data_IF_136197933965
#
_entry.id   IF_136197933965
#
_cell.length_a   1.000
_cell.length_b   1.000
_cell.length_c   1.000
_cell.angle_alpha   90.00
_cell.angle_beta   90.00
_cell.angle_gamma   90.00
#
_symmetry.space_group_name_H-M   'P 1'
#
loop_
_entity.id
_entity.type
_entity.pdbx_description
1 polymer ?
#
# COMPACT_ATOMS: atom_id res chain seq x y z
N UNK A 1 4.88 2.29 -6.09
CA UNK A 1 5.22 3.81 -5.62
C UNK A 1 4.33 5.28 -5.39
N UNK A 2 4.16 5.21 -4.08
CA UNK A 2 3.13 5.68 -3.31
C UNK A 2 2.84 7.76 -4.06
N UNK A 3 3.79 8.10 -4.44
CA UNK A 3 3.62 9.17 -5.05
C UNK A 3 3.06 9.28 -6.25
N UNK A 4 3.51 8.47 -7.52
CA UNK A 4 3.17 8.47 -8.75
C UNK A 4 1.65 8.10 -8.62
N UNK A 5 0.83 7.00 -7.55
CA UNK A 5 0.17 6.75 -7.39
C UNK A 5 -0.80 7.77 -6.99
N UNK A 6 -0.79 8.75 -6.04
CA UNK A 6 -1.19 9.99 -5.80
C UNK A 6 -1.89 10.44 -7.35
N UNK A 7 -1.43 11.27 -7.66
CA UNK A 7 -1.15 11.72 -9.55
C UNK A 7 -1.74 10.97 -10.47
N UNK A 8 -1.75 9.89 -10.25
CA UNK A 8 -2.94 8.84 -11.26
C UNK A 8 -4.30 8.66 -10.08
N UNK A 9 -4.28 8.57 -8.92
CA UNK A 9 -5.72 8.50 -8.61
C UNK A 9 -6.31 10.25 -8.43
N UNK A 10 -5.83 11.03 -8.19
CA UNK A 10 -6.38 12.27 -8.44
C UNK A 10 -6.98 12.78 -9.83
N UNK A 11 -5.38 11.90 -10.92
CA UNK A 11 -6.06 12.09 -12.36
C UNK A 11 -7.37 11.57 -13.18
N UNK A 12 -7.50 10.55 -12.13
CA UNK A 12 -8.56 8.81 -12.37
C UNK A 12 -8.12 8.31 -13.74
N UNK A 13 -6.79 8.49 -13.40
CA UNK A 13 -5.90 7.56 -14.67
C UNK A 13 -4.73 8.42 -14.82
N UNK A 14 -4.57 8.33 -16.22
CA UNK A 14 -2.82 9.48 -16.98
C UNK A 14 -3.22 10.79 -17.24
N UNK A 15 -4.42 11.34 -17.19
CA UNK A 15 -5.10 12.60 -16.54
C UNK A 15 -3.51 14.07 -16.85
N UNK A 16 -2.86 13.99 -15.92
CA UNK A 16 -1.71 14.58 -15.32
C UNK A 16 -0.48 14.11 -15.68
N UNK A 17 -0.14 12.81 -16.15
CA UNK A 17 1.17 12.19 -16.65
C UNK A 17 1.60 12.83 -17.94
N UNK A 18 2.78 13.07 -18.31
CA UNK A 18 3.22 13.05 -19.55
C UNK A 18 4.66 12.11 -19.46
N UNK A 19 5.12 12.13 -18.24
CA UNK A 19 6.08 10.70 -17.99
C UNK A 19 6.40 10.16 -16.37
N UNK A 20 6.96 9.27 -16.30
CA UNK A 20 7.38 8.56 -15.10
C UNK A 20 8.47 7.87 -14.83
N UNK A 21 9.01 7.81 -13.59
CA UNK A 21 10.02 6.52 -13.21
C UNK A 21 9.55 5.68 -12.98
N UNK A 22 10.68 4.45 -13.04
CA UNK A 22 10.05 3.17 -12.63
C UNK A 22 9.15 2.60 -13.12
N UNK A 23 8.65 2.47 -14.53
CA UNK A 23 7.55 2.23 -15.16
C UNK A 23 7.30 0.56 -15.07
N UNK A 24 7.70 -0.51 -14.61
CA UNK A 24 7.65 -1.86 -14.41
C UNK A 24 6.75 -1.49 -12.83
N UNK A 25 6.93 -0.58 -12.06
CA UNK A 25 6.11 -0.69 -10.69
C UNK A 25 4.76 -0.39 -10.73
N UNK A 26 4.11 -1.34 -10.49
CA UNK A 26 2.49 -1.05 -10.28
C UNK A 26 1.91 -0.93 -11.77
N UNK A 27 2.67 -2.06 -12.33
CA UNK A 27 2.00 -1.92 -13.75
C UNK A 27 1.14 -2.74 -13.96
N UNK A 28 0.17 -3.28 -13.78
CA UNK A 28 -0.92 -4.61 -13.11
C UNK A 28 -2.00 -3.16 -13.33
N UNK A 29 -2.34 -2.52 -12.36
CA UNK A 29 -2.86 -0.85 -12.04
C UNK A 29 -3.35 -0.50 -13.25
N UNK A 30 -1.92 0.25 -13.44
CA UNK A 30 -1.63 1.53 -14.79
C UNK A 30 -1.88 1.24 -16.24
N UNK A 31 -1.79 -0.32 -16.21
CA UNK A 31 -2.53 -0.63 -17.90
C UNK A 31 -4.01 -0.65 -17.78
N UNK A 32 -4.30 -0.70 -16.62
CA UNK A 32 -5.84 -0.91 -16.57
C UNK A 32 -6.76 0.30 -16.31
N UNK A 33 -5.80 1.53 -15.77
CA UNK A 33 -6.43 2.82 -15.37
C UNK A 33 -5.92 4.01 -16.21
N UNK A 34 -4.72 3.86 -17.19
CA UNK A 34 -3.90 4.96 -17.88
C UNK A 34 -4.27 4.46 -18.88
N UNK A 35 -5.07 4.88 -19.85
CA UNK A 35 -4.98 5.09 -21.41
C UNK A 35 -3.71 5.05 -22.21
N UNK A 36 -3.03 4.92 -23.02
CA UNK A 36 -1.76 5.13 -23.67
C UNK A 36 -0.51 4.55 -22.56
N UNK A 37 -0.98 3.85 -21.84
CA UNK A 37 -0.07 3.51 -20.39
C UNK A 37 1.51 3.21 -20.94
N UNK A 38 1.75 2.51 -22.02
CA UNK A 38 2.74 1.73 -23.29
C UNK A 38 3.31 2.88 -23.42
N UNK A 39 2.60 3.93 -24.36
CA UNK A 39 3.43 5.39 -24.93
C UNK A 39 3.85 5.59 -24.02
N UNK A 40 3.81 6.50 -22.89
CA UNK A 40 4.12 7.33 -21.42
C UNK A 40 5.52 6.76 -21.69
N UNK A 41 6.40 7.99 -21.83
CA UNK A 41 8.05 7.33 -21.68
C UNK A 41 8.31 7.56 -20.08
N UNK A 42 9.33 6.39 -19.98
CA UNK A 42 9.97 6.30 -18.63
C UNK A 42 11.18 7.43 -18.69
N UNK A 43 11.31 8.30 -17.60
CA UNK A 43 12.19 9.32 -17.53
C UNK A 43 13.09 8.89 -16.68
N UNK A 44 13.35 7.77 -16.29
CA UNK A 44 14.84 7.60 -15.32
C UNK A 44 14.25 6.49 -14.21
N UNK A 45 15.16 5.30 -13.52
CA UNK A 45 15.19 4.44 -12.40
C UNK A 45 15.71 5.04 -11.07
N UNK A 46 14.78 5.27 -10.09
CA UNK A 46 15.38 5.73 -8.86
C UNK A 46 15.91 7.17 -9.20
N UNK A 47 17.09 7.26 -8.43
CA UNK A 47 17.54 8.92 -8.63
C UNK A 47 18.27 8.90 -10.32
N UNK A 48 18.05 8.16 -10.95
CA UNK A 48 18.90 7.89 -12.61
C UNK A 48 17.65 8.69 -13.13
N UNK A 49 17.51 10.09 -13.37
CA UNK A 49 16.12 11.16 -13.92
C UNK A 49 17.33 11.48 -15.37
N UNK A 50 16.71 10.99 -16.87
CA UNK A 50 17.27 11.49 -17.34
C UNK A 50 16.27 13.13 -17.72
N UNK A 51 17.25 14.04 -17.35
CA UNK A 51 16.81 15.69 -17.64
C UNK A 51 16.12 16.41 -18.89
N UNK A 52 17.11 15.60 -20.09
CA UNK A 52 16.74 15.90 -21.47
C UNK A 52 14.84 15.28 -21.47
N UNK A 53 14.96 14.40 -21.29
CA UNK A 53 14.06 13.77 -21.34
C UNK A 53 12.50 14.70 -20.97
N UNK A 54 12.77 15.05 -19.38
CA UNK A 54 11.80 15.70 -18.72
C UNK A 54 11.48 16.41 -19.39
N UNK A 55 12.49 17.83 -19.65
CA UNK A 55 12.46 19.00 -20.81
C UNK A 55 11.83 18.85 -21.90
N UNK A 56 12.11 18.06 -22.72
CA UNK A 56 11.52 17.41 -24.03
C UNK A 56 10.14 16.98 -24.33
N UNK A 57 9.52 16.99 -22.62
CA UNK A 57 8.36 16.68 -22.41
C UNK A 57 7.56 17.99 -22.19
N UNK A 58 8.10 18.99 -22.01
CA UNK A 58 6.96 20.20 -21.60
C UNK A 58 6.85 19.93 -20.49
N UNK A 59 7.20 19.38 -19.20
CA UNK A 59 6.88 19.31 -18.06
C UNK A 59 6.90 20.49 -17.39
N UNK A 60 5.60 20.95 -16.46
CA UNK A 60 4.84 22.04 -15.92
C UNK A 60 5.49 21.75 -14.27
N UNK A 61 5.29 20.38 -13.98
CA UNK A 61 5.67 20.28 -12.71
C UNK A 61 6.06 18.85 -12.16
N UNK A 62 7.43 18.88 -11.76
CA UNK A 62 7.86 17.49 -11.44
C UNK A 62 7.14 17.04 -9.71
N UNK A 63 7.07 15.69 -9.38
CA UNK A 63 6.73 15.61 -8.16
C UNK A 63 7.85 14.17 -7.52
N UNK A 64 8.43 14.50 -6.69
CA UNK A 64 9.72 13.38 -6.14
C UNK A 64 8.87 13.21 -4.97
N UNK A 65 9.01 11.69 -4.08
CA UNK A 65 9.08 11.76 -2.93
C UNK A 65 10.50 12.21 -2.22
N UNK A 66 10.50 12.47 -0.94
CA UNK A 66 11.31 13.15 -0.20
C UNK A 66 13.09 12.44 -0.61
N UNK A 67 12.91 11.13 -0.18
CA UNK A 67 14.55 10.36 -0.61
C UNK A 67 15.10 10.94 -1.37
N UNK A 68 14.68 11.60 -2.86
CA UNK A 68 14.91 11.73 -3.66
C UNK A 68 15.02 13.76 -3.72
N UNK A 69 14.32 14.27 -3.12
CA UNK A 69 14.95 15.79 -2.62
C UNK A 69 16.24 16.32 -3.23
N UNK A 70 17.45 15.68 -3.26
CA UNK A 70 18.55 16.28 -3.40
C UNK A 70 18.55 16.71 -5.42
N UNK A 71 17.62 15.65 -5.86
CA UNK A 71 17.45 16.31 -7.33
C UNK A 71 16.72 17.46 -7.50
N UNK A 72 16.20 18.25 -6.33
CA UNK A 72 15.36 19.31 -6.71
C UNK A 72 16.16 20.96 -7.66
N UNK A 73 17.44 21.12 -7.11
CA UNK A 73 18.36 21.72 -8.12
C UNK A 73 18.52 21.53 -9.28
N UNK A 74 18.26 20.85 -9.92
CA UNK A 74 18.49 20.39 -11.24
C UNK A 74 17.14 20.68 -11.64
N UNK A 75 16.14 20.11 -11.14
CA UNK A 75 14.50 20.86 -12.29
C UNK A 75 14.53 21.95 -11.88
N UNK A 76 15.08 22.97 -10.80
CA UNK A 76 14.71 24.18 -10.80
C UNK A 76 16.29 24.93 -11.90
N UNK A 77 17.32 24.64 -12.04
CA UNK A 77 17.74 25.01 -12.75
C UNK A 77 17.35 24.90 -14.15
N UNK A 78 16.47 24.03 -14.33
CA UNK A 78 15.61 23.93 -15.87
C UNK A 78 14.16 24.54 -15.32
N UNK A 79 14.33 25.33 -14.50
CA UNK A 79 12.90 26.45 -14.55
C UNK A 79 11.91 25.09 -14.55
N UNK A 80 12.13 24.19 -14.06
CA UNK A 80 10.63 22.99 -13.39
C UNK A 80 10.45 23.39 -12.23
N UNK A 81 9.17 23.76 -11.77
CA UNK A 81 8.56 23.43 -10.65
C UNK A 81 8.35 22.03 -9.95
N UNK A 82 9.00 21.84 -8.47
CA UNK A 82 8.94 20.45 -7.65
C UNK A 82 8.24 20.79 -6.83
N UNK A 83 7.34 19.62 -6.46
CA UNK A 83 6.52 19.00 -5.53
C UNK A 83 7.13 18.26 -4.88
N UNK A 84 7.97 18.31 -3.53
CA UNK A 84 8.17 17.36 -2.53
C UNK A 84 7.44 16.96 -1.98
N UNK A 85 7.27 15.32 -1.97
CA UNK A 85 5.98 14.54 -1.15
C UNK A 85 6.60 14.00 0.28
N UNK A 86 6.57 14.36 1.44
CA UNK A 86 7.10 13.78 2.45
C UNK A 86 6.85 12.48 2.52
N UNK A 87 7.48 11.63 2.37
CA UNK A 87 7.20 10.22 2.85
C UNK A 87 7.87 9.14 3.37
N UNK A 88 8.46 9.47 4.99
CA UNK A 88 9.74 9.18 5.61
C UNK A 88 8.99 8.73 6.71
N UNK A 89 7.39 9.05 6.98
CA UNK A 89 6.33 8.04 7.88
C UNK A 89 5.63 7.71 6.81
N UNK A 90 5.33 6.22 7.09
CA UNK A 90 4.09 5.62 6.31
C UNK A 90 3.26 5.27 7.36
N UNK A 91 1.99 6.23 7.30
CA UNK A 91 0.41 6.37 8.04
C UNK A 91 -0.54 6.48 6.67
N UNK A 92 -1.82 6.59 7.67
CA UNK A 92 -3.04 7.18 7.02
C UNK A 92 -2.74 8.28 6.70
N UNK A 93 -2.18 9.30 8.25
CA UNK A 93 -2.20 11.08 8.17
C UNK A 93 -1.29 11.38 6.89
N UNK A 94 0.22 10.37 6.28
CA UNK A 94 1.04 10.55 5.49
C UNK A 94 -0.04 10.34 3.98
N UNK A 95 -0.69 9.77 3.91
CA UNK A 95 -1.75 9.56 2.26
C UNK A 95 -2.57 10.67 2.96
N UNK A 96 -3.19 11.10 3.74
CA UNK A 96 -4.51 12.13 3.32
C UNK A 96 -3.55 13.25 3.05
N UNK A 97 -2.50 13.60 3.80
CA UNK A 97 -1.71 14.85 3.61
C UNK A 97 -1.05 14.97 2.28
N UNK A 98 -0.50 13.69 1.47
CA UNK A 98 -0.18 13.81 0.10
C UNK A 98 -1.35 13.93 -1.03
N UNK A 99 -2.38 13.41 -0.54
CA UNK A 99 -3.24 13.32 -1.34
C UNK A 99 -4.24 15.10 -1.31
N UNK A 100 -3.70 15.47 0.01
CA UNK A 100 -4.11 17.04 -0.19
C UNK A 100 -3.32 18.27 -0.91
N UNK A 101 -2.29 17.73 -0.70
CA UNK A 101 -0.78 18.83 -1.32
C UNK A 101 -1.27 18.33 -2.92
N UNK A 102 -1.16 18.01 -2.93
CA UNK A 102 -1.26 17.38 -4.31
C UNK A 102 -2.60 18.05 -5.19
N UNK A 103 -3.60 17.56 -4.83
CA UNK A 103 -4.56 18.28 -5.41
C UNK A 103 -5.01 19.63 -5.22
N UNK A 104 -4.37 20.39 -4.40
CA UNK A 104 -4.25 21.91 -4.36
C UNK A 104 -3.46 22.31 -5.97
N UNK A 105 -2.13 21.39 -5.97
CA UNK A 105 -0.98 21.62 -6.83
C UNK A 105 -2.31 21.15 -7.76
N UNK A 106 -2.99 20.41 -8.31
CA UNK A 106 -3.76 19.52 -9.85
C UNK A 106 -4.98 20.50 -9.91
N UNK A 107 -5.76 21.03 -8.66
CA UNK A 107 -7.01 21.74 -9.18
C UNK A 107 -7.88 20.11 -8.52
N UNK A 108 -7.69 19.98 -8.19
CA UNK A 108 -8.89 18.50 -8.11
C UNK A 108 -8.99 18.33 -6.15
N UNK A 109 -9.22 18.69 -5.49
CA UNK A 109 -9.42 19.28 -4.10
C UNK A 109 -10.90 18.41 -3.96
N UNK A 110 -12.36 19.00 -4.66
CA UNK A 110 -13.17 18.18 -4.29
C UNK A 110 -12.96 16.29 -4.60
N UNK A 111 -12.28 16.26 -5.88
CA UNK A 111 -11.62 14.48 -5.82
C UNK A 111 -11.34 14.18 -4.40
N UNK A 112 -9.69 14.39 -3.94
CA UNK A 112 -9.07 14.36 -3.16
C UNK A 112 -10.03 14.06 -1.62
N UNK A 113 -11.32 14.86 -1.77
CA UNK A 113 -12.04 15.15 -0.60
C UNK A 113 -13.08 13.46 -0.35
N UNK A 114 -13.31 12.93 -1.31
CA UNK A 114 -14.02 11.78 -1.67
C UNK A 114 -13.35 10.66 -1.47
N UNK A 115 -12.06 10.63 -1.82
CA UNK A 115 -11.13 9.83 -1.91
C UNK A 115 -11.20 9.50 -0.17
N UNK A 116 -10.21 10.22 0.29
CA UNK A 116 -10.14 11.44 1.81
C UNK A 116 -11.17 10.36 2.17
N UNK A 117 -12.21 10.91 2.55
CA UNK A 117 -13.79 10.46 2.98
C UNK A 117 -14.15 8.78 2.65
N UNK A 118 -13.79 8.23 1.81
CA UNK A 118 -13.68 6.68 1.49
C UNK A 118 -12.94 6.18 2.54
N UNK A 119 -11.16 6.50 2.60
CA UNK A 119 -10.39 6.33 3.19
C UNK A 119 -10.86 6.13 4.85
N UNK A 120 -11.39 7.15 5.40
CA UNK A 120 -11.81 7.58 6.82
C UNK A 120 -13.14 6.48 7.38
N UNK A 121 -13.73 6.61 5.78
CA UNK A 121 -14.94 5.72 6.76
C UNK A 121 -14.62 3.88 6.45
N UNK A 122 -13.51 3.65 6.43
CA UNK A 122 -13.11 2.26 6.82
C UNK A 122 -12.75 1.72 7.91
N UNK A 123 -11.82 2.94 8.50
CA UNK A 123 -11.63 2.69 9.37
C UNK A 123 -12.85 2.99 10.52
N UNK A 124 -13.51 4.22 10.54
CA UNK A 124 -14.76 4.49 11.03
C UNK A 124 -15.77 3.40 11.36
N UNK A 125 -15.88 2.60 10.35
CA UNK A 125 -16.82 1.57 10.07
C UNK A 125 -16.54 0.74 10.62
N UNK A 126 -15.28 -0.10 10.85
CA UNK A 126 -14.63 -0.79 11.62
C UNK A 126 -14.75 -1.09 12.88
N UNK A 127 -14.83 0.32 13.67
CA UNK A 127 -14.49 0.67 15.42
C UNK A 127 -15.97 -0.04 15.42
N UNK A 128 -17.20 0.20 15.76
CA UNK A 128 -17.99 -0.05 15.96
C UNK A 128 -18.31 -1.85 15.98
N UNK A 129 -17.91 -2.29 14.89
CA UNK A 129 -18.03 -3.80 15.02
C UNK A 129 -17.20 -4.58 16.02
N UNK A 130 -15.87 -3.74 16.13
CA UNK A 130 -14.79 -4.15 16.87
C UNK A 130 -15.21 -4.06 18.44
N UNK A 131 -16.26 -3.10 18.91
CA UNK A 131 -16.02 -2.88 20.19
C UNK A 131 -16.37 -3.72 21.06
N UNK A 132 -17.05 -4.99 20.94
CA UNK A 132 -17.66 -5.67 21.76
C UNK A 132 -16.37 -7.26 21.34
N UNK A 133 -15.13 -6.96 20.46
CA UNK A 133 -14.34 -7.86 20.12
C UNK A 133 -13.29 -7.90 21.40
N UNK A 134 -13.39 -9.03 22.46
CA UNK A 134 -12.33 -9.13 23.41
C UNK A 134 -11.06 -9.33 22.76
N UNK A 135 -11.29 -10.83 22.42
CA UNK A 135 -9.85 -11.70 21.76
C UNK A 135 -9.35 -10.70 20.12
N UNK A 136 -8.29 -10.75 20.19
CA UNK A 136 -7.95 -9.67 19.16
C UNK A 136 -6.51 -10.85 18.36
N UNK A 137 -6.94 -11.63 17.81
CA UNK A 137 -5.71 -12.13 17.20
C UNK A 137 -4.43 -11.64 16.46
N UNK A 138 -3.25 -12.27 17.11
CA UNK A 138 -1.98 -11.23 16.85
C UNK A 138 -1.21 -12.39 15.74
N UNK A 139 -0.83 -11.28 15.00
CA UNK A 139 -0.28 -10.81 13.91
C UNK A 139 1.13 -10.86 13.47
N UNK A 140 1.39 -11.45 12.34
CA UNK A 140 3.27 -10.89 12.12
C UNK A 140 2.68 -10.58 10.41
N UNK A 141 3.20 -9.49 10.30
CA UNK A 141 3.39 -9.21 8.82
C UNK A 141 4.75 -9.20 8.33
N UNK A 142 5.06 -9.97 7.17
CA UNK A 142 6.28 -10.77 6.85
C UNK A 142 6.59 -9.87 5.48
N UNK A 143 8.28 -9.70 5.40
CA UNK A 143 8.59 -8.87 4.54
C UNK A 143 8.81 -9.36 2.67
N UNK A 144 9.02 -8.77 1.58
CA UNK A 144 8.86 -9.55 0.31
C UNK A 144 9.95 -10.06 0.21
N UNK A 145 10.79 -9.62 0.66
CA UNK A 145 12.68 -10.57 0.06
C UNK A 145 12.82 -11.32 1.36
N UNK A 146 12.25 -11.39 2.07
CA UNK A 146 12.69 -13.00 3.27
C UNK A 146 11.37 -12.87 4.18
N UNK A 147 11.19 -13.86 4.32
CA UNK A 147 10.17 -14.44 5.69
C UNK A 147 11.15 -13.91 6.88
N UNK A 148 12.25 -13.69 6.97
CA UNK A 148 12.35 -13.60 9.00
C UNK A 148 12.49 -12.16 8.59
N UNK A 149 11.87 -11.00 7.65
CA UNK A 149 11.71 -10.08 7.56
C UNK A 149 10.78 -9.65 7.85
N UNK A 150 10.33 -8.89 9.18
CA UNK A 150 9.23 -8.33 9.96
C UNK A 150 8.49 -7.00 9.90
N UNK A 151 7.55 -6.21 9.70
CA UNK A 151 7.06 -5.08 10.32
C UNK A 151 6.51 -4.54 11.65
N UNK A 152 7.46 -3.66 11.86
CA UNK A 152 7.56 -3.07 13.34
C UNK A 152 6.45 -2.11 13.35
N UNK A 153 6.32 -2.19 14.86
CA UNK A 153 4.99 -1.03 15.38
C UNK A 153 4.89 0.26 14.51
N UNK A 154 5.96 0.94 13.95
CA UNK A 154 6.28 2.31 13.38
C UNK A 154 5.94 2.18 11.80
N UNK A 155 5.41 1.01 11.01
CA UNK A 155 4.91 0.64 9.71
C UNK A 155 3.70 0.86 9.72
N UNK A 156 2.89 1.21 8.62
CA UNK A 156 1.55 0.80 7.90
C UNK A 156 0.78 -0.57 7.74
N UNK A 157 1.78 -1.28 7.76
CA UNK A 157 1.19 -2.88 8.14
C UNK A 157 0.39 -3.09 9.73
N UNK A 158 1.15 -2.27 10.44
CA UNK A 158 0.87 -2.59 12.08
C UNK A 158 -0.31 -1.79 12.16
N UNK A 159 -0.82 -1.02 11.46
CA UNK A 159 -1.88 0.11 11.57
C UNK A 159 -2.72 -0.48 10.63
N UNK A 160 -2.86 -1.26 9.78
CA UNK A 160 -3.51 -1.96 8.76
C UNK A 160 -3.97 -3.37 10.22
N UNK A 161 -3.05 -3.91 10.91
CA UNK A 161 -3.27 -5.17 11.63
C UNK A 161 -4.77 -4.44 13.01
N UNK A 162 -4.02 -3.28 13.38
CA UNK A 162 -4.57 -2.71 14.33
C UNK A 162 -5.85 -2.28 14.21
N UNK A 163 -6.10 -1.81 13.04
CA UNK A 163 -7.42 -1.27 11.93
C UNK A 163 -8.08 -2.36 12.33
N UNK A 164 -7.63 -3.60 11.75
CA UNK A 164 -8.72 -4.97 11.30
C UNK A 164 -8.82 -5.40 13.03
N UNK A 165 -8.72 -5.05 13.94
CA UNK A 165 -9.08 -5.22 14.78
C UNK A 165 -8.29 -6.74 15.37
N UNK A 166 -6.61 -6.87 15.17
CA UNK A 166 -5.32 -7.58 15.78
C UNK A 166 -4.42 -7.02 16.18
N UNK A 167 -3.92 -7.61 17.00
CA UNK A 167 -2.79 -6.95 17.32
C UNK A 167 -1.13 -7.40 16.75
N UNK A 168 -0.22 -6.68 16.43
CA UNK A 168 1.02 -6.82 16.32
C UNK A 168 1.80 -7.68 16.68
N UNK A 169 1.99 -9.21 16.65
CA UNK A 169 2.92 -9.84 17.51
C UNK A 169 4.41 -9.16 17.67
N UNK A 170 4.78 -9.01 16.37
CA UNK A 170 6.29 -8.23 16.85
C UNK A 170 6.72 -7.35 17.95
N UNK A 171 7.48 -7.67 18.59
CA UNK A 171 7.52 -6.76 19.99
C UNK A 171 9.55 -6.66 20.04
N UNK A 172 9.84 -6.45 21.26
CA UNK A 172 11.21 -5.54 21.08
C UNK A 172 12.25 -5.91 20.16
N UNK A 173 11.74 -4.71 18.81
CA UNK A 173 12.28 -4.68 17.94
C UNK A 173 12.11 -3.34 17.73
N UNK A 174 12.81 -1.85 17.56
CA UNK A 174 12.75 -0.97 16.88
C UNK A 174 13.50 -0.99 15.11
N UNK A 175 12.23 -0.22 14.39
CA UNK A 175 12.56 0.21 13.16
C UNK A 175 11.65 1.83 13.08
N UNK A 176 12.06 2.03 11.71
CA UNK A 176 11.53 3.28 11.89
C UNK A 176 11.56 3.24 10.01
N UNK A 177 10.11 3.20 9.69
CA UNK A 177 10.21 2.90 8.02
C UNK A 177 10.56 2.25 7.34
N UNK A 178 10.22 1.31 7.67
CA UNK A 178 11.36 -0.17 7.44
C UNK A 178 11.18 -1.98 8.32
N UNK A 179 11.00 -2.67 7.36
CA UNK A 179 11.26 -3.85 7.56
C UNK A 179 12.57 -4.18 8.09
N UNK A 180 12.38 -5.23 9.64
CA UNK A 180 13.50 -5.27 10.26
C UNK A 180 13.92 -6.86 10.15
N UNK A 181 15.40 -7.61 10.18
CA UNK A 181 15.31 -8.67 9.77
C UNK A 181 15.38 -9.61 11.45
N UNK A 182 14.75 -10.51 11.53
CA UNK A 182 14.56 -11.55 12.71
C UNK A 182 15.04 -13.06 12.84
N UNK A 183 15.30 -13.41 14.28
CA UNK A 183 15.27 -14.92 13.97
C UNK A 183 14.42 -15.63 13.59
N UNK A 184 14.30 -17.11 13.08
CA UNK A 184 13.15 -17.81 13.46
C UNK A 184 12.45 -17.96 14.70
N UNK A 185 13.35 -18.44 15.68
CA UNK A 185 13.51 -18.29 17.20
C UNK A 185 13.15 -16.93 17.87
N UNK A 186 12.64 -15.76 17.14
CA UNK A 186 11.93 -14.11 17.75
C UNK A 186 10.84 -14.89 17.22
N UNK A 187 10.54 -14.79 15.98
CA UNK A 187 9.29 -15.58 15.40
C UNK A 187 8.42 -16.49 16.00
N UNK A 188 8.98 -17.22 16.31
CA UNK A 188 8.11 -18.83 17.29
C UNK A 188 8.10 -18.39 18.68
N UNK A 189 8.90 -17.28 19.11
CA UNK A 189 8.61 -16.83 20.77
C UNK A 189 7.81 -15.95 20.63
N UNK A 190 7.51 -15.23 19.53
CA UNK A 190 5.81 -14.41 19.60
C UNK A 190 5.23 -15.17 19.08
N UNK A 191 5.04 -16.15 18.48
CA UNK A 191 4.01 -17.34 17.88
C UNK A 191 2.68 -16.68 17.60
N UNK A 192 2.28 -15.80 16.45
CA UNK A 192 1.48 -15.45 15.86
C UNK A 192 0.53 -16.51 15.81
N UNK A 193 -0.55 -16.20 15.99
CA UNK A 193 -2.20 -16.79 15.10
C UNK A 193 -2.32 -16.41 13.34
N UNK A 194 -1.93 -15.57 13.10
CA UNK A 194 -2.17 -15.51 11.85
C UNK A 194 -0.85 -14.75 11.22
N UNK A 195 -0.22 -14.84 9.94
CA UNK A 195 0.44 -14.53 9.26
C UNK A 195 0.28 -13.85 8.13
N UNK A 196 0.60 -12.28 7.97
CA UNK A 196 0.65 -12.08 6.16
C UNK A 196 1.78 -11.77 5.43
N UNK A 197 1.46 -12.39 4.33
CA UNK A 197 2.52 -11.47 3.65
C UNK A 197 1.79 -10.95 2.41
N UNK A 198 3.26 -9.88 1.66
CA UNK A 198 2.79 -9.22 0.68
C UNK A 198 2.69 -10.41 -0.68
N UNK A 199 1.93 -10.27 -1.90
CA UNK A 199 1.48 -11.07 -2.80
C UNK A 199 2.63 -10.80 -4.06
N UNK A 200 3.43 -9.92 -3.50
CA UNK A 200 4.95 -9.93 -4.33
C UNK A 200 5.77 -10.30 -3.60
N UNK A 201 5.50 -10.80 -2.53
CA UNK A 201 6.79 -11.86 -1.75
C UNK A 201 7.67 -12.54 -2.95
N UNK A 202 8.93 -12.96 -2.38
CA UNK A 202 9.81 -13.66 -3.06
C UNK A 202 9.60 -15.45 -2.87
N UNK A 203 8.91 -15.60 -2.10
CA UNK A 203 8.67 -17.10 -1.15
C UNK A 203 6.63 -17.18 -1.01
N UNK A 204 6.49 -18.25 -1.04
CA UNK A 204 5.03 -18.61 -0.95
C UNK A 204 4.30 -19.32 0.46
N UNK A 205 3.09 -18.99 0.52
CA UNK A 205 2.80 -19.72 1.60
C UNK A 205 3.03 -21.20 1.35
N UNK A 206 3.30 -22.21 0.73
CA UNK A 206 3.66 -23.45 1.23
C UNK A 206 4.95 -23.31 1.14
N UNK A 207 5.82 -22.63 0.72
CA UNK A 207 7.38 -22.56 1.77
C UNK A 207 7.30 -22.27 2.89
N UNK A 208 6.32 -21.87 3.53
CA UNK A 208 6.41 -21.13 5.00
C UNK A 208 5.98 -22.50 5.90
N UNK A 209 4.42 -23.42 4.83
CA UNK A 209 4.03 -24.31 5.38
C UNK A 209 4.44 -25.46 5.84
N UNK A 210 5.70 -25.81 4.73
CA UNK A 210 6.82 -26.77 4.06
C UNK A 210 7.64 -26.82 4.77
N UNK A 211 8.51 -25.71 5.50
CA UNK A 211 9.43 -25.63 6.22
C UNK A 211 9.41 -26.01 7.65
N UNK A 212 9.94 -27.19 7.77
CA UNK A 212 10.10 -27.57 9.65
C UNK A 212 10.72 -26.24 10.49
N UNK A 213 10.81 -25.32 10.30
CA UNK A 213 11.38 -24.40 10.93
C UNK A 213 10.37 -23.92 11.56
N UNK A 214 9.41 -23.59 10.86
CA UNK A 214 8.20 -23.16 11.20
C UNK A 214 6.77 -23.51 11.91
N UNK A 215 7.21 -24.99 11.73
CA UNK A 215 6.20 -26.14 11.85
C UNK A 215 5.91 -25.60 13.66
N UNK A 216 6.23 -25.11 14.50
CA UNK A 216 5.99 -25.00 15.97
C UNK A 216 5.11 -23.55 15.94
N UNK A 217 4.84 -22.68 15.20
CA UNK A 217 4.34 -21.52 15.43
C UNK A 217 2.29 -21.79 14.84
N UNK A 218 1.67 -20.87 15.54
CA UNK A 218 0.47 -21.10 15.63
C UNK A 218 -0.03 -21.13 14.19
N UNK A 219 0.12 -19.77 13.70
CA UNK A 219 -0.52 -19.94 12.63
C UNK A 219 -0.07 -20.74 11.46
N UNK A 220 1.25 -21.37 11.57
CA UNK A 220 1.09 -22.68 10.35
C UNK A 220 0.20 -23.66 11.22
N UNK A 221 0.59 -24.42 12.26
CA UNK A 221 -0.36 -25.44 12.63
C UNK A 221 -1.85 -25.09 12.04
N UNK A 222 -1.83 -23.79 12.32
CA UNK A 222 -4.01 -23.83 11.76
C UNK A 222 -3.97 -23.07 10.53
N UNK A 223 -2.70 -22.64 10.00
CA UNK A 223 -3.17 -22.98 8.43
C UNK A 223 -3.75 -21.62 8.03
N UNK A 224 -3.21 -20.48 8.81
CA UNK A 224 -3.77 -19.25 9.39
C UNK A 224 -2.43 -18.50 8.78
N UNK A 225 -2.20 -18.59 7.75
CA UNK A 225 -1.22 -17.73 6.53
C UNK A 225 -1.71 -17.22 5.08
N UNK A 226 -2.19 -16.03 5.08
CA UNK A 226 -2.61 -15.36 3.68
C UNK A 226 -2.00 -14.46 3.26
N UNK A 227 -2.05 -14.53 1.91
CA UNK A 227 -1.38 -13.36 1.23
C UNK A 227 -2.63 -11.91 0.82
N UNK A 228 -1.31 -10.67 1.25
CA UNK A 228 -2.20 -9.46 1.14
C UNK A 228 -2.66 -9.11 0.00
N UNK A 229 -4.07 -8.86 -0.52
CA UNK A 229 -4.07 -8.65 -1.95
C UNK A 229 -3.31 -7.52 -2.49
N UNK A 230 -2.97 -7.87 -3.46
CA UNK A 230 -2.13 -6.47 -4.44
C UNK A 230 -1.71 -7.40 -5.97
N UNK A 231 -2.58 -7.78 -6.51
CA UNK A 231 -2.58 -8.38 -7.74
C UNK A 231 -2.88 -7.29 -8.51
N UNK A 232 -4.13 -6.04 -8.38
CA UNK A 232 -4.11 -4.75 -9.62
C UNK A 232 -2.81 -4.02 -8.77
N UNK A 233 -2.77 -3.55 -7.17
CA UNK A 233 -2.50 -2.76 -6.43
C UNK A 233 -1.89 -2.92 -5.17
N UNK A 234 -1.19 -2.66 -5.03
CA UNK A 234 -0.63 -3.10 -3.06
C UNK A 234 -1.66 -2.20 -2.31
N UNK A 235 -2.88 -2.95 -1.17
CA UNK A 235 -3.38 -2.70 -0.44
C UNK A 235 -2.42 -2.48 1.02
N UNK A 236 -1.51 -2.91 1.51
CA UNK A 236 -0.76 -2.83 2.15
C UNK A 236 0.68 -1.61 2.12
N UNK A 237 0.33 -0.85 1.19
CA UNK A 237 1.05 0.23 0.98
C UNK A 237 0.91 1.62 1.41
N UNK A 238 1.64 2.64 1.81
CA UNK A 238 1.04 4.26 2.00
C UNK A 238 0.07 4.91 0.90
N UNK A 239 -0.71 3.97 0.02
CA UNK A 239 -1.46 4.87 -1.11
C UNK A 239 -3.31 5.00 -1.10
N UNK A 240 -3.57 5.27 -1.81
CA UNK A 240 -5.04 5.16 -1.84
C UNK A 240 -6.49 4.52 -1.19
N UNK A 241 -5.35 3.32 -1.98
CA UNK A 241 -5.91 2.21 -1.84
C UNK A 241 -5.73 1.10 -0.05
N UNK A 242 -5.40 1.44 0.50
CA UNK A 242 -4.46 1.61 1.71
C UNK A 242 -6.02 0.77 2.46
N UNK A 243 -6.95 1.97 2.31
CA UNK A 243 -8.77 1.76 2.82
C UNK A 243 -9.33 0.36 2.87
N UNK A 244 -8.80 -0.17 1.54
CA UNK A 244 -9.15 -1.23 1.33
C UNK A 244 -8.55 -2.21 1.87
N UNK A 245 -6.71 -1.88 2.40
CA UNK A 245 -6.49 -3.00 3.28
C UNK A 245 -6.53 -3.14 4.60
N UNK A 246 -7.45 -1.99 4.91
CA UNK A 246 -8.24 -1.99 6.10
C UNK A 246 -9.35 -2.81 6.02
N UNK A 247 -10.50 -3.06 5.15
CA UNK A 247 -11.43 -3.43 4.89
C UNK A 247 -11.32 -4.75 4.90
N UNK A 248 -10.01 -5.35 4.17
CA UNK A 248 -9.57 -6.73 4.10
C UNK A 248 -9.22 -7.01 5.35
N UNK A 249 -8.17 -6.77 6.03
CA UNK A 249 -7.92 -7.21 7.49
C UNK A 249 -8.78 -7.28 8.35
N UNK A 250 -9.94 -6.21 8.45
CA UNK A 250 -11.26 -6.89 9.32
C UNK A 250 -12.05 -8.25 8.78
N UNK A 251 -12.36 -8.32 7.21
CA UNK A 251 -12.50 -9.49 6.87
C UNK A 251 -11.91 -10.56 6.96
N UNK A 252 -10.52 -10.87 6.89
CA UNK A 252 -9.29 -11.72 7.23
C UNK A 252 -9.41 -12.09 8.45
N UNK A 253 -9.30 -11.33 9.51
CA UNK A 253 -9.53 -11.54 11.29
C UNK A 253 -10.44 -11.69 12.02
N UNK A 254 -11.80 -11.04 11.42
CA UNK A 254 -12.87 -11.25 11.70
C UNK A 254 -14.05 -11.71 10.26
N UNK A 255 -13.90 -12.81 9.87
CA UNK A 255 -15.16 -13.05 8.62
C UNK A 255 -16.84 -13.04 9.09
N UNK A 256 -16.44 -13.37 10.25
CA UNK A 256 -18.42 -13.13 11.21
C UNK A 256 -18.57 -11.94 10.93
N UNK A 257 -18.01 -10.88 11.84
CA UNK A 257 -18.38 -9.58 11.53
C UNK A 257 -18.76 -8.71 10.57
N UNK A 258 -17.35 -9.18 9.44
CA UNK A 258 -17.20 -8.57 7.81
C UNK A 258 -17.08 -9.29 6.80
N UNK A 259 -18.32 -9.58 6.20
CA UNK A 259 -18.34 -10.90 5.16
C UNK A 259 -17.53 -10.17 3.90
N UNK A 260 -16.99 -11.21 2.89
CA UNK A 260 -16.84 -10.91 1.67
C UNK A 260 -17.42 -10.12 0.72
N UNK A 261 -19.09 -10.27 0.57
CA UNK A 261 -19.67 -9.45 0.00
C UNK A 261 -19.64 -7.94 0.72
N UNK A 262 -18.95 -7.34 1.96
CA UNK A 262 -18.78 -6.27 2.11
C UNK A 262 -17.50 -5.98 1.84
N UNK A 263 -16.86 -6.77 1.92
CA UNK A 263 -15.58 -6.19 1.68
C UNK A 263 -15.44 -5.84 -0.41
N UNK A 264 -16.35 -6.61 -0.92
CA UNK A 264 -16.22 -6.54 -2.29
C UNK A 264 -17.18 -5.52 -2.29
N UNK A 265 -17.84 -4.82 -2.35
CA UNK A 265 -19.07 -3.91 -2.10
C UNK A 265 -17.91 -2.50 -1.79
N UNK A 266 -17.18 -2.77 -0.72
CA UNK A 266 -15.86 -1.17 -0.71
C UNK A 266 -14.94 -1.28 -1.47
N UNK A 267 -14.67 -2.37 -2.14
CA UNK A 267 -13.70 -2.55 -3.32
C UNK A 267 -14.32 -1.74 -4.59
N UNK A 268 -16.02 -2.23 -4.82
CA UNK A 268 -16.52 -1.65 -5.92
C UNK A 268 -16.59 -0.08 -6.17
N UNK A 269 -17.07 0.06 -4.92
CA UNK A 269 -17.19 1.89 -4.21
C UNK A 269 -15.93 2.50 -4.55
N UNK A 270 -15.10 1.87 -3.88
CA UNK A 270 -12.91 2.64 -4.10
C UNK A 270 -12.93 2.90 -6.02
N UNK A 271 -13.14 1.32 -6.43
CA UNK A 271 -12.52 1.43 -8.25
C UNK A 271 -13.57 2.51 -8.55
N UNK A 272 -14.64 2.19 -8.39
CA UNK A 272 -15.72 3.03 -8.85
C UNK A 272 -15.05 4.62 -8.64
N UNK A 273 -15.23 5.24 -7.59
CA UNK A 273 -15.02 6.37 -7.33
C UNK A 273 -13.21 6.71 -7.98
N UNK A 274 -12.47 6.50 -7.98
CA UNK A 274 -11.54 6.49 -8.24
C UNK A 274 -11.20 6.14 -9.93
N UNK A 275 -11.88 5.44 -10.04
CA UNK A 275 -11.44 4.87 -11.98
C UNK A 275 -12.48 4.66 -12.77
N UNK A 276 -13.50 5.10 -12.41
CA UNK A 276 -14.82 4.27 -12.82
C UNK A 276 -15.02 2.84 -13.36
N UNK A 277 -14.74 2.29 -12.21
CA UNK A 277 -13.97 0.62 -13.22
C UNK A 277 -14.18 -0.28 -11.70
N UNK A 278 -14.84 -1.48 -12.24
CA UNK A 278 -14.78 -2.34 -10.97
C UNK A 278 -13.52 -3.76 -11.15
N UNK A 279 -13.03 -4.37 -10.37
CA UNK A 279 -12.39 -5.51 -10.63
C UNK A 279 -13.35 -6.92 -9.81
N UNK A 280 -12.86 -8.43 -10.26
CA UNK A 280 -12.82 -9.24 -9.81
C UNK A 280 -12.66 -9.73 -8.50
N UNK A 281 -12.82 -10.11 -7.46
CA UNK A 281 -12.21 -11.08 -6.36
C UNK A 281 -10.86 -11.58 -7.19
N UNK A 282 -10.94 -12.59 -8.10
CA UNK A 282 -9.91 -13.37 -8.53
C UNK A 282 -9.38 -12.14 -9.22
N UNK A 283 -9.27 -11.38 -10.21
CA UNK A 283 -8.50 -10.30 -10.73
C UNK A 283 -7.52 -9.12 -9.09
N UNK A 284 -8.29 -9.59 -8.24
CA UNK A 284 -7.42 -8.58 -6.86
C UNK A 284 -6.68 -9.77 -5.99
N UNK A 285 -6.63 -10.82 -6.54
CA UNK A 285 -6.35 -11.97 -5.68
C UNK A 285 -7.24 -12.23 -4.47
N UNK A 286 -8.48 -12.03 -3.97
CA UNK A 286 -8.79 -12.22 -2.74
C UNK A 286 -9.55 -13.57 -3.09
N UNK A 287 -9.30 -14.28 -2.23
CA UNK A 287 -9.54 -16.01 -1.89
C UNK A 287 -10.83 -16.05 -1.26
#
# INVERSE_FOLDING_TARGET
NPTLNAAVVLGGGGKYLVGFGNKSMSRALYEQVIEGFEELPEVGKGSNINMESVIALGTDLVILPERHQDLVPQFEAANIPVLVILDSTESFDTVRQTLTLLSTALGEEARAEKIITFLDAQSDNAEPLLEDVTEKPSVVFLGSSSALSVAPGSMIQTSLIEAGGGVNAVSGVDGVGKFIDVSIEQIISWNPEVIWIPQYADYTIDDLLNDPAWSSISAIQNKRVYVFPSSIEPWDQPTAAVGLGVAWALHNLHPDLYTKEALMQNVDEFYTIVYDKTFTAEQLGIE
#
